data_IF_561523120724
#
_entry.id   IF_561523120724
#
_cell.length_a   1.000
_cell.length_b   1.000
_cell.length_c   1.000
_cell.angle_alpha   90.00
_cell.angle_beta   90.00
_cell.angle_gamma   90.00
#
_symmetry.space_group_name_H-M   'P 1'
#
loop_
_entity.id
_entity.type
_entity.pdbx_description
1 polymer ?
#
# COMPACT_ATOMS: atom_id res chain seq x y z
N UNK A 1 5.03 5.10 13.63
CA UNK A 1 4.53 5.51 12.49
C UNK A 1 5.26 5.11 10.91
N UNK A 2 4.07 5.13 10.11
CA UNK A 2 5.08 4.31 8.95
C UNK A 2 4.83 4.89 7.65
N UNK A 3 6.06 5.36 7.03
CA UNK A 3 5.73 6.29 5.65
C UNK A 3 5.63 4.71 4.37
N UNK A 4 4.73 5.20 3.65
CA UNK A 4 4.13 4.50 2.55
C UNK A 4 4.60 5.31 1.75
N UNK A 5 4.70 4.29 0.38
CA UNK A 5 4.88 5.69 -1.07
C UNK A 5 4.41 5.01 -1.72
N UNK A 6 3.41 5.35 -2.83
CA UNK A 6 2.17 5.39 -3.71
C UNK A 6 3.22 4.79 -5.06
N UNK A 7 2.95 3.63 -5.51
CA UNK A 7 3.66 2.67 -6.92
C UNK A 7 3.25 2.72 -7.81
N UNK A 8 1.59 2.40 -7.50
CA UNK A 8 0.18 2.10 -8.19
C UNK A 8 -0.93 2.61 -8.03
N UNK A 9 -1.46 2.25 -8.86
CA UNK A 9 -2.55 2.47 -8.70
C UNK A 9 -3.75 2.20 -9.96
N UNK A 10 -4.29 0.80 -9.70
CA UNK A 10 -5.30 0.34 -11.02
C UNK A 10 -6.86 0.20 -10.02
N UNK A 11 -7.85 0.46 -11.29
CA UNK A 11 -9.54 0.16 -11.45
C UNK A 11 -8.93 -1.52 -10.85
N UNK A 12 -10.14 -2.10 -10.04
CA UNK A 12 -10.61 -2.71 -9.76
C UNK A 12 -10.88 -3.51 -10.53
N UNK A 13 -11.02 -4.64 -11.36
CA UNK A 13 -11.80 -5.56 -11.92
C UNK A 13 -13.06 -6.28 -11.58
N UNK A 14 -13.15 -6.62 -10.43
CA UNK A 14 -14.27 -7.64 -9.83
C UNK A 14 -14.97 -6.18 -8.98
N UNK A 15 -14.65 -5.18 -8.47
CA UNK A 15 -15.35 -4.14 -7.76
C UNK A 15 -15.21 -2.75 -7.83
N UNK A 16 -16.04 -2.14 -9.18
CA UNK A 16 -16.09 -0.91 -9.80
C UNK A 16 -16.44 0.07 -9.13
N UNK A 17 -16.54 0.47 -7.81
CA UNK A 17 -16.34 1.44 -6.89
C UNK A 17 -15.00 1.23 -6.24
N UNK A 18 -13.97 0.72 -6.89
CA UNK A 18 -13.18 0.63 -6.30
C UNK A 18 -11.66 0.65 -6.77
N UNK A 19 -10.48 1.23 -5.91
CA UNK A 19 -9.22 1.29 -6.80
C UNK A 19 -7.88 0.38 -5.89
N UNK A 20 -7.13 -0.23 -6.47
CA UNK A 20 -6.43 -1.38 -5.78
C UNK A 20 -4.84 -0.58 -5.74
N UNK A 21 -4.40 -0.27 -4.85
CA UNK A 21 -3.67 1.06 -4.83
C UNK A 21 -2.34 -0.13 -3.77
N UNK A 22 -0.99 0.09 -4.51
CA UNK A 22 0.25 -0.62 -4.37
C UNK A 22 1.07 0.61 -3.89
N UNK A 23 1.64 0.31 -2.52
CA UNK A 23 2.58 1.28 -1.88
C UNK A 23 3.88 0.48 -1.03
N UNK A 24 4.61 0.98 -1.33
CA UNK A 24 5.94 0.18 -0.53
C UNK A 24 6.62 1.41 0.55
N UNK A 25 7.11 0.32 1.66
CA UNK A 25 7.44 1.02 2.75
C UNK A 25 8.90 1.50 2.75
N UNK A 26 8.97 2.87 2.81
CA UNK A 26 10.00 3.36 2.86
C UNK A 26 10.27 3.73 4.32
N UNK A 27 9.67 4.11 5.66
CA UNK A 27 10.12 3.74 6.95
C UNK A 27 9.44 3.82 7.74
N UNK A 28 10.23 2.74 8.71
CA UNK A 28 9.42 2.20 9.69
C UNK A 28 9.89 2.74 11.36
N UNK A 29 9.41 3.41 11.73
CA UNK A 29 9.54 4.12 13.03
C UNK A 29 9.12 3.41 13.75
N UNK A 30 9.38 2.68 14.64
CA UNK A 30 8.92 1.51 15.58
C UNK A 30 9.89 0.00 15.40
N UNK A 31 10.06 0.02 16.43
CA UNK A 31 10.69 -1.48 17.54
C UNK A 31 9.50 -2.36 17.02
N UNK A 32 9.58 -3.76 16.08
CA UNK A 32 8.66 -4.68 16.10
C UNK A 32 8.30 -5.06 14.99
N UNK A 33 8.33 -6.19 14.04
CA UNK A 33 8.27 -6.75 12.53
C UNK A 33 7.13 -7.02 12.58
N UNK A 34 6.10 -7.35 13.57
CA UNK A 34 5.01 -7.92 13.03
C UNK A 34 3.72 -7.05 13.17
N UNK A 35 3.50 -5.88 14.16
CA UNK A 35 2.37 -4.65 14.23
C UNK A 35 2.18 -4.00 13.44
N UNK A 36 2.26 -3.57 12.35
CA UNK A 36 2.59 -2.30 11.46
C UNK A 36 0.58 -2.75 10.51
N UNK A 37 0.54 -3.57 10.54
CA UNK A 37 -0.49 -3.51 9.57
C UNK A 37 -1.28 -4.32 9.88
N UNK A 38 -2.26 -4.54 10.75
CA UNK A 38 -3.62 -4.37 11.12
C UNK A 38 -4.41 -4.03 10.37
N UNK A 39 -5.43 -4.71 9.78
CA UNK A 39 -6.26 -4.05 8.71
C UNK A 39 -7.31 -2.93 9.45
N UNK A 40 -7.15 -1.59 10.06
CA UNK A 40 -7.64 -0.76 10.71
C UNK A 40 -7.74 0.15 9.43
N UNK A 41 -9.30 0.16 9.24
CA UNK A 41 -9.61 1.14 8.18
C UNK A 41 -9.44 2.36 8.36
N UNK A 42 -8.00 2.85 7.72
CA UNK A 42 -8.44 4.42 7.77
C UNK A 42 -8.77 5.17 6.66
N UNK A 43 -9.65 6.07 6.80
CA UNK A 43 -10.12 6.26 6.01
C UNK A 43 -10.76 5.90 4.54
N UNK A 44 -11.48 4.47 4.80
CA UNK A 44 -12.04 4.05 3.80
C UNK A 44 -11.12 3.04 2.67
N UNK A 45 -9.90 2.70 3.67
CA UNK A 45 -8.62 2.01 2.74
C UNK A 45 -8.38 0.66 3.95
N UNK A 46 -8.54 -0.45 2.60
CA UNK A 46 -9.00 -1.82 3.41
C UNK A 46 -7.39 -2.13 3.19
N UNK A 47 -6.23 -2.54 3.37
CA UNK A 47 -5.33 -3.04 3.42
C UNK A 47 -5.97 -4.87 3.33
N UNK A 48 -4.89 -5.05 1.92
CA UNK A 48 -5.40 -6.58 1.30
C UNK A 48 -4.20 -7.57 1.67
N UNK A 49 -3.30 -6.99 1.36
CA UNK A 49 -1.71 -7.93 1.93
C UNK A 49 -0.81 -6.93 2.32
N UNK A 50 0.51 -7.49 2.77
CA UNK A 50 1.63 -7.21 2.73
C UNK A 50 2.44 -8.50 2.48
N UNK A 51 3.70 -7.83 1.92
CA UNK A 51 4.29 -8.93 1.46
C UNK A 51 5.54 -7.92 1.38
N UNK A 52 6.90 -9.00 1.99
CA UNK A 52 8.63 -8.41 1.04
C UNK A 52 8.26 -9.20 0.06
N UNK A 53 8.78 -8.44 -0.76
CA UNK A 53 8.42 -8.73 -2.37
C UNK A 53 10.35 -9.60 -2.78
N UNK A 54 9.88 -10.85 -3.09
CA UNK A 54 11.25 -11.88 -3.55
C UNK A 54 11.95 -11.71 -5.00
N UNK A 55 11.09 -11.17 -5.44
CA UNK A 55 11.39 -10.64 -7.20
C UNK A 55 10.84 -9.31 -7.68
N UNK A 56 11.67 -8.67 -8.62
CA UNK A 56 11.14 -7.58 -9.47
C UNK A 56 9.60 -7.61 -9.45
N UNK A 57 8.94 -6.89 -9.23
CA UNK A 57 7.57 -6.34 -9.88
C UNK A 57 7.21 -4.67 -10.34
N UNK A 58 8.04 -4.59 -11.66
CA UNK A 58 7.91 -3.43 -12.13
C UNK A 58 6.60 -3.02 -12.70
N UNK A 59 5.74 -3.20 -12.70
CA UNK A 59 4.70 -2.91 -13.64
C UNK A 59 3.75 -2.51 -12.13
N UNK A 60 4.16 -2.59 -10.78
CA UNK A 60 3.19 -2.15 -9.63
C UNK A 60 4.69 -1.22 -8.94
N UNK A 61 6.11 -1.07 -9.77
CA UNK A 61 6.80 -0.20 -8.74
C UNK A 61 7.38 -0.76 -7.73
N UNK A 62 7.39 -1.83 -7.47
CA UNK A 62 8.10 -2.94 -6.33
C UNK A 62 9.56 -3.43 -6.82
N UNK A 63 10.69 -3.38 -6.32
CA UNK A 63 11.62 -3.85 -6.32
C UNK A 63 11.89 -5.07 -5.29
N UNK A 64 12.90 -5.50 -5.77
CA UNK A 64 13.12 -6.91 -4.58
C UNK A 64 13.43 -6.39 -3.25
N UNK A 65 13.24 -7.27 -2.25
CA UNK A 65 13.58 -6.98 -1.04
C UNK A 65 12.66 -5.55 -0.73
N UNK A 66 11.84 -5.21 -0.77
CA UNK A 66 11.02 -3.90 -0.93
C UNK A 66 9.70 -4.78 -0.27
N UNK A 67 9.54 -3.80 1.25
CA UNK A 67 8.51 -4.04 1.83
C UNK A 67 6.95 -3.51 0.77
N UNK A 68 6.34 -4.75 0.65
CA UNK A 68 4.94 -3.33 -0.08
C UNK A 68 3.46 -3.91 0.63
N UNK A 69 2.68 -2.99 0.57
CA UNK A 69 1.21 -3.65 0.55
C UNK A 69 0.27 -2.92 -0.45
N UNK A 70 -0.82 -3.56 -0.52
CA UNK A 70 -1.91 -3.86 -1.21
C UNK A 70 -2.81 -3.18 -0.13
N UNK A 71 -3.85 -2.13 -1.23
CA UNK A 71 -4.64 -1.30 -0.49
C UNK A 71 -6.24 -1.33 -1.51
N UNK A 72 -7.21 -1.58 -1.11
CA UNK A 72 -8.63 -1.50 -1.52
C UNK A 72 -8.70 0.19 -0.96
N UNK A 73 -9.43 0.70 -1.94
CA UNK A 73 -9.59 2.49 -1.78
C UNK A 73 -10.68 2.29 -2.68
N UNK A 74 -11.62 3.60 -1.97
CA UNK A 74 -13.06 4.10 -2.81
C UNK A 74 -12.14 5.05 -4.18
N UNK A 75 -13.02 5.22 -5.58
CA UNK A 75 -12.66 5.87 -6.31
C UNK A 75 -12.36 7.23 -6.14
N UNK A 76 -12.88 7.91 -5.05
CA UNK A 76 -12.67 9.23 -4.58
C UNK A 76 -11.70 9.24 -3.79
N UNK A 77 -10.70 8.46 -3.27
CA UNK A 77 -9.42 8.68 -2.46
C UNK A 77 -8.66 9.31 -2.65
N UNK A 78 -8.50 9.77 -3.71
CA UNK A 78 -7.40 11.30 -3.72
C UNK A 78 -6.11 11.09 -3.54
N UNK A 79 -5.45 10.04 -3.76
CA UNK A 79 -4.54 9.66 -3.96
C UNK A 79 -4.02 9.08 -5.76
N UNK A 80 -2.21 9.88 -5.49
CA UNK A 80 -1.53 9.99 -6.42
C UNK A 80 -0.28 8.87 -6.85
N UNK A 81 0.21 8.51 -7.29
CA UNK A 81 1.04 7.57 -7.85
C UNK A 81 2.49 8.87 -7.52
N UNK A 82 3.44 7.66 -6.40
CA UNK A 82 4.70 9.18 -6.01
C UNK A 82 3.98 9.86 -4.55
N UNK A 83 2.82 9.89 -4.28
CA UNK A 83 2.26 10.12 -2.80
C UNK A 83 3.10 9.62 -1.64
N UNK A 84 3.31 10.35 -0.56
CA UNK A 84 3.80 9.61 0.64
C UNK A 84 2.67 9.60 1.47
N UNK A 85 2.30 8.61 2.34
CA UNK A 85 1.36 8.30 3.01
C UNK A 85 1.61 7.97 4.56
N UNK A 86 1.52 8.92 5.71
CA UNK A 86 1.93 8.14 6.67
C UNK A 86 0.49 7.04 7.55
N UNK A 87 0.67 6.21 7.75
CA UNK A 87 0.07 5.22 8.44
C UNK A 87 0.49 5.14 9.83
N UNK A 88 -0.26 5.44 11.18
CA UNK A 88 -0.12 5.46 12.45
C UNK A 88 -0.48 3.92 12.69
#
# INVERSE_FOLDING_TARGET
MTSLKITDIRKSLCDSGFDLVTAIVLSRNGNGANEVLSPKSCRGLLVLESATAKEELPSIGVRYGDQFIRIRAKQDHGLHVGDEIQFQ
#
